data_IF_869512165077
#
_entry.id   IF_869512165077
#
_cell.length_a   1.000
_cell.length_b   1.000
_cell.length_c   1.000
_cell.angle_alpha   90.00
_cell.angle_beta   90.00
_cell.angle_gamma   90.00
#
_symmetry.space_group_name_H-M   'P 1'
#
loop_
_entity.id
_entity.type
_entity.pdbx_description
1 polymer ?
#
# COMPACT_ATOMS: atom_id res chain seq x y z
N UNK A 1 13.52 4.32 -46.09
CA UNK A 1 13.78 5.59 -44.74
C UNK A 1 14.46 4.85 -43.83
N UNK A 2 15.76 5.62 -44.01
CA UNK A 2 16.52 4.86 -42.56
C UNK A 2 16.50 4.60 -41.11
N UNK A 3 16.40 3.48 -40.85
CA UNK A 3 16.63 3.10 -39.50
C UNK A 3 18.00 4.24 -38.82
N UNK A 4 17.35 4.90 -38.15
CA UNK A 4 18.35 5.58 -37.69
C UNK A 4 18.74 4.58 -36.07
N UNK A 5 19.25 3.93 -36.30
CA UNK A 5 20.02 3.53 -34.83
C UNK A 5 20.62 4.22 -33.71
N UNK A 6 20.33 4.86 -32.55
CA UNK A 6 20.92 5.65 -31.58
C UNK A 6 21.74 4.45 -30.52
N UNK A 7 23.03 4.62 -30.69
CA UNK A 7 23.77 3.57 -29.65
C UNK A 7 23.47 3.69 -28.41
N UNK A 8 23.10 2.77 -27.76
CA UNK A 8 23.15 2.15 -25.96
C UNK A 8 24.13 2.54 -25.58
N UNK A 9 25.74 3.42 -26.49
CA UNK A 9 26.50 3.64 -25.53
C UNK A 9 26.66 4.84 -24.95
N UNK A 10 25.17 6.01 -25.54
CA UNK A 10 25.42 7.10 -25.09
C UNK A 10 25.20 7.84 -23.72
N UNK A 11 24.41 7.03 -22.94
CA UNK A 11 23.62 7.39 -21.63
C UNK A 11 24.47 6.46 -20.33
N UNK A 12 24.76 4.89 -21.11
CA UNK A 12 25.96 4.26 -20.27
C UNK A 12 27.25 5.53 -20.15
N UNK A 13 27.60 6.04 -21.03
CA UNK A 13 28.52 7.35 -20.66
C UNK A 13 28.10 8.43 -19.94
N UNK A 14 26.73 8.80 -20.13
CA UNK A 14 26.22 10.06 -19.44
C UNK A 14 26.37 9.48 -17.58
N UNK A 15 25.92 8.61 -17.57
CA UNK A 15 26.09 7.53 -15.70
C UNK A 15 27.10 7.53 -15.63
N UNK A 16 28.18 7.05 -16.56
CA UNK A 16 29.62 6.87 -16.34
C UNK A 16 30.22 8.40 -15.57
N UNK A 17 30.12 9.41 -16.98
CA UNK A 17 30.32 10.85 -16.89
C UNK A 17 29.93 11.73 -15.54
N UNK A 18 28.70 11.62 -15.28
CA UNK A 18 28.12 11.78 -13.39
C UNK A 18 28.59 11.50 -12.59
N UNK A 19 28.98 10.03 -12.30
CA UNK A 19 29.14 9.46 -11.45
C UNK A 19 30.58 9.33 -11.35
N UNK A 20 31.89 9.08 -12.24
CA UNK A 20 32.95 9.76 -12.34
C UNK A 20 33.60 11.08 -11.79
N UNK A 21 32.72 12.32 -12.84
CA UNK A 21 32.86 13.93 -12.62
C UNK A 21 32.74 14.70 -11.26
N UNK A 22 31.56 13.64 -10.29
CA UNK A 22 31.53 13.96 -8.90
C UNK A 22 32.51 13.75 -8.01
N UNK A 23 33.12 13.21 -7.93
CA UNK A 23 33.87 13.03 -6.95
C UNK A 23 35.49 13.54 -7.58
N UNK A 24 35.81 13.54 -8.56
CA UNK A 24 36.92 14.52 -9.31
C UNK A 24 37.01 15.96 -9.11
N UNK A 25 35.61 16.69 -9.36
CA UNK A 25 35.40 17.94 -8.96
C UNK A 25 35.10 18.63 -7.58
N UNK A 26 34.04 17.64 -6.94
CA UNK A 26 34.55 17.86 -5.51
C UNK A 26 35.70 17.80 -4.46
N UNK A 27 36.87 17.28 -4.85
CA UNK A 27 38.46 17.22 -4.47
C UNK A 27 38.83 18.40 -5.10
N UNK A 28 38.35 18.88 -5.78
CA UNK A 28 39.16 20.40 -6.39
C UNK A 28 38.46 21.73 -5.40
N UNK A 29 37.59 21.57 -5.80
CA UNK A 29 36.51 22.45 -5.25
C UNK A 29 35.82 22.71 -3.85
N UNK A 30 36.74 23.41 -2.77
CA UNK A 30 36.71 22.95 -1.24
C UNK A 30 34.76 23.56 -0.97
N UNK A 31 33.58 24.21 -1.86
CA UNK A 31 32.59 24.09 -2.09
C UNK A 31 31.40 22.86 -1.76
N UNK A 32 30.58 22.71 -0.99
CA UNK A 32 29.55 22.02 -1.15
C UNK A 32 28.52 21.89 -2.04
N UNK A 33 28.62 21.36 -3.24
CA UNK A 33 28.00 21.10 -4.13
C UNK A 33 26.67 19.93 -3.47
N UNK A 34 25.53 20.55 -3.41
CA UNK A 34 24.56 20.16 -3.43
C UNK A 34 24.16 19.13 -4.55
N UNK A 35 24.20 17.93 -4.68
CA UNK A 35 23.19 16.63 -4.91
C UNK A 35 22.04 16.74 -4.66
N UNK A 36 21.08 17.14 -5.62
CA UNK A 36 19.68 17.19 -5.76
C UNK A 36 19.16 15.77 -5.57
N UNK A 37 18.51 15.11 -4.34
CA UNK A 37 18.26 13.86 -4.16
C UNK A 37 17.26 13.71 -5.34
N UNK A 38 16.26 14.59 -5.58
CA UNK A 38 15.51 14.11 -6.45
C UNK A 38 15.48 13.69 -7.74
N UNK A 39 17.11 13.98 -8.33
CA UNK A 39 17.35 13.70 -9.34
C UNK A 39 17.83 12.26 -9.99
N UNK A 40 18.38 11.72 -8.83
CA UNK A 40 18.44 9.94 -8.62
C UNK A 40 17.26 9.58 -8.45
N UNK A 41 15.92 9.85 -8.30
CA UNK A 41 14.41 9.42 -8.64
C UNK A 41 13.85 9.73 -9.70
N UNK A 42 14.35 10.84 -10.33
CA UNK A 42 14.20 11.32 -11.60
C UNK A 42 14.53 10.19 -12.76
N UNK A 43 15.82 10.02 -12.51
CA UNK A 43 16.68 8.97 -13.00
C UNK A 43 15.82 7.28 -12.92
N UNK A 44 15.77 7.01 -12.00
CA UNK A 44 14.90 5.97 -11.61
C UNK A 44 13.96 5.47 -12.30
N UNK A 45 13.07 6.55 -12.19
CA UNK A 45 11.42 6.75 -12.68
C UNK A 45 11.64 6.58 -14.24
N UNK A 46 12.49 7.20 -14.76
CA UNK A 46 13.08 7.38 -16.68
C UNK A 46 13.24 6.01 -16.91
N UNK A 47 14.39 5.08 -16.13
CA UNK A 47 15.12 3.98 -16.48
C UNK A 47 14.19 2.47 -16.05
N UNK A 48 12.81 2.89 -15.11
CA UNK A 48 12.11 1.89 -14.94
C UNK A 48 10.76 2.32 -15.96
N UNK A 49 9.99 3.41 -16.38
CA UNK A 49 9.72 3.57 -17.41
C UNK A 49 9.98 2.92 -18.92
N UNK A 50 11.17 2.79 -18.95
CA UNK A 50 12.29 2.70 -20.31
C UNK A 50 12.03 0.89 -20.06
N UNK A 51 12.49 0.07 -19.07
CA UNK A 51 12.35 -1.16 -18.86
C UNK A 51 10.67 -1.65 -18.69
N UNK A 52 9.93 -1.10 -18.05
CA UNK A 52 8.42 -1.25 -18.86
C UNK A 52 7.91 -1.07 -20.22
N UNK A 53 8.39 0.29 -21.06
CA UNK A 53 8.21 0.24 -22.13
C UNK A 53 8.70 -1.11 -23.56
N UNK A 54 10.10 -1.41 -22.99
CA UNK A 54 10.96 -2.56 -23.79
C UNK A 54 10.05 -4.13 -23.14
N UNK A 55 9.86 -4.13 -22.51
CA UNK A 55 8.86 -5.88 -22.17
C UNK A 55 7.60 -5.72 -23.31
N UNK A 56 7.69 -6.32 -24.15
CA UNK A 56 6.97 -6.46 -25.26
C UNK A 56 5.06 -6.83 -25.13
N UNK A 57 4.58 -6.93 -23.97
CA UNK A 57 3.41 -7.13 -23.43
C UNK A 57 2.56 -6.31 -22.19
N UNK A 58 3.23 -5.09 -22.48
CA UNK A 58 2.60 -3.90 -21.61
C UNK A 58 2.25 -2.74 -22.20
N UNK A 59 0.81 -2.72 -22.65
CA UNK A 59 0.34 -1.01 -22.52
C UNK A 59 0.21 -0.66 -21.03
N UNK A 60 0.97 0.19 -20.25
CA UNK A 60 0.43 0.53 -18.89
C UNK A 60 -0.80 1.66 -19.43
N UNK A 61 -1.78 1.25 -18.83
CA UNK A 61 -2.88 2.36 -18.71
C UNK A 61 -2.53 3.41 -17.26
N UNK A 62 -2.93 4.75 -17.22
CA UNK A 62 -2.22 5.56 -16.26
C UNK A 62 -1.87 4.95 -14.93
N UNK A 63 -2.55 4.00 -14.43
CA UNK A 63 -2.36 3.52 -12.90
C UNK A 63 -2.71 1.80 -12.95
N UNK A 64 -1.25 1.38 -12.82
CA UNK A 64 -1.52 -0.26 -12.95
C UNK A 64 -1.77 -0.17 -11.76
N UNK A 65 -2.41 -0.27 -10.50
CA UNK A 65 -3.47 -0.65 -9.40
C UNK A 65 -4.83 -0.98 -10.22
N UNK A 66 -4.94 -0.27 -11.22
CA UNK A 66 -6.71 -0.42 -11.56
C UNK A 66 -7.11 -1.34 -12.82
N UNK A 67 -5.92 -1.79 -13.27
CA UNK A 67 -6.05 -2.74 -14.35
C UNK A 67 -5.78 -3.85 -13.81
N UNK A 68 -4.93 -4.05 -12.57
CA UNK A 68 -4.34 -5.19 -11.57
C UNK A 68 -5.99 -5.58 -10.84
N UNK A 69 -6.75 -4.66 -10.59
CA UNK A 69 -7.74 -4.17 -9.73
C UNK A 69 -9.06 -4.82 -10.58
N UNK A 70 -8.91 -4.74 -11.77
CA UNK A 70 -10.36 -5.13 -12.79
C UNK A 70 -10.21 -6.57 -12.61
N UNK A 71 -9.20 -7.08 -13.36
CA UNK A 71 -8.58 -8.51 -13.36
C UNK A 71 -8.89 -9.50 -12.48
N UNK A 72 -8.79 -8.99 -11.02
CA UNK A 72 -8.91 -9.73 -10.09
C UNK A 72 -10.52 -9.63 -9.62
N UNK A 73 -11.07 -8.43 -9.72
CA UNK A 73 -12.80 -8.25 -9.54
C UNK A 73 -13.23 -9.41 -10.69
N UNK A 74 -12.86 -9.34 -11.96
CA UNK A 74 -13.01 -10.32 -13.12
C UNK A 74 -12.96 -11.73 -12.32
N UNK A 75 -12.00 -12.12 -12.18
CA UNK A 75 -11.85 -13.62 -12.03
C UNK A 75 -12.34 -13.77 -10.34
N UNK A 76 -12.38 -13.18 -9.85
CA UNK A 76 -13.12 -13.33 -8.34
C UNK A 76 -15.04 -13.88 -9.13
N UNK A 77 -15.16 -12.44 -9.52
CA UNK A 77 -17.11 -12.79 -10.12
C UNK A 77 -17.32 -14.26 -10.52
N UNK A 78 -15.67 -14.24 -11.38
CA UNK A 78 -16.09 -15.53 -12.59
C UNK A 78 -16.20 -16.89 -11.63
N UNK A 79 -14.96 -17.04 -10.56
CA UNK A 79 -14.77 -17.96 -9.84
C UNK A 79 -16.27 -18.57 -8.60
N UNK A 80 -16.62 -17.50 -7.96
CA UNK A 80 -17.42 -17.08 -7.35
C UNK A 80 -18.90 -17.08 -8.04
N UNK A 81 -19.54 -17.30 -9.47
CA UNK A 81 -20.51 -17.25 -10.15
C UNK A 81 -21.85 -17.67 -9.25
N UNK A 82 -21.98 -18.37 -8.53
CA UNK A 82 -22.67 -19.13 -8.26
C UNK A 82 -23.20 -18.33 -6.47
N UNK A 83 -22.43 -17.84 -5.77
CA UNK A 83 -22.49 -16.84 -4.78
C UNK A 83 -22.81 -15.87 -5.70
N UNK A 84 -22.53 -15.25 -6.23
CA UNK A 84 -22.75 -13.71 -7.20
C UNK A 84 -24.11 -13.77 -7.16
N UNK A 85 -24.41 -14.87 -7.76
CA UNK A 85 -26.20 -14.91 -8.73
C UNK A 85 -26.54 -15.58 -7.45
N UNK A 86 -26.56 -15.72 -6.24
CA UNK A 86 -27.54 -15.93 -5.19
C UNK A 86 -27.36 -14.55 -4.63
N UNK A 87 -26.16 -13.75 -4.08
CA UNK A 87 -26.41 -12.26 -3.80
C UNK A 87 -27.27 -11.38 -4.52
N UNK A 88 -27.45 -11.56 -6.21
CA UNK A 88 -28.10 -10.42 -6.65
C UNK A 88 -29.54 -11.07 -6.41
N UNK A 89 -29.83 -12.23 -6.63
CA UNK A 89 -30.88 -12.85 -6.68
C UNK A 89 -32.27 -12.86 -5.04
N UNK A 90 -31.37 -12.95 -4.11
CA UNK A 90 -31.73 -13.39 -3.18
C UNK A 90 -31.38 -11.92 -1.96
N UNK A 91 -31.22 -10.66 -2.41
CA UNK A 91 -31.03 -9.60 -1.48
C UNK A 91 -31.63 -9.96 0.02
N UNK A 92 -31.14 -9.54 1.39
CA UNK A 92 -31.53 -9.48 2.35
C UNK A 92 -32.48 -8.89 2.51
N UNK A 93 -34.07 -9.57 3.23
CA UNK A 93 -35.23 -8.86 3.44
C UNK A 93 -35.25 -7.31 3.92
N UNK A 94 -34.44 -7.08 5.31
CA UNK A 94 -34.44 -6.08 6.24
C UNK A 94 -33.90 -4.60 5.34
N UNK A 95 -33.27 -4.91 4.09
CA UNK A 95 -32.53 -3.51 3.65
C UNK A 95 -33.51 -3.65 2.43
N UNK A 96 -33.58 -4.56 2.08
CA UNK A 96 -33.66 -5.18 0.04
C UNK A 96 -34.41 -3.82 -0.65
N UNK A 97 -35.09 -3.28 -0.15
CA UNK A 97 -35.81 -1.90 -1.50
C UNK A 97 -34.67 -0.83 -1.31
N UNK A 98 -33.78 -0.09 -0.06
CA UNK A 98 -32.95 0.91 -0.73
C UNK A 98 -31.68 0.30 -1.58
N UNK A 99 -30.74 -1.47 -1.62
CA UNK A 99 -30.18 -1.64 -1.96
C UNK A 99 -30.63 -2.05 -3.48
N UNK A 100 -31.84 -2.86 -3.71
CA UNK A 100 -32.91 -2.76 -5.17
C UNK A 100 -33.12 -1.63 -6.05
N UNK A 101 -33.08 -0.51 -5.12
CA UNK A 101 -33.06 0.22 -6.06
C UNK A 101 -32.09 1.47 -6.75
N UNK A 102 -30.85 0.82 -6.04
CA UNK A 102 -29.58 1.87 -6.64
C UNK A 102 -29.14 0.70 -7.49
N UNK A 103 -29.63 -1.14 -7.07
CA UNK A 103 -28.55 -1.91 -7.81
C UNK A 103 -29.49 -1.60 -9.10
N UNK A 104 -30.85 -1.47 -9.41
CA UNK A 104 -31.14 -1.71 -10.36
C UNK A 104 -31.19 -0.35 -11.08
N UNK A 105 -31.14 0.73 -10.61
CA UNK A 105 -30.78 2.12 -11.47
C UNK A 105 -29.34 2.34 -11.89
N UNK A 106 -28.44 1.26 -10.94
CA UNK A 106 -27.08 1.62 -11.58
C UNK A 106 -26.25 0.13 -12.24
N UNK A 107 -27.19 -0.18 -13.01
CA UNK A 107 -26.10 -1.80 -13.22
C UNK A 107 -24.30 -1.69 -13.37
N UNK A 108 -23.63 -2.96 -12.31
CA UNK A 108 -22.45 -2.75 -12.49
C UNK A 108 -22.45 -2.37 -10.95
N UNK A 109 -22.87 -1.77 -9.88
CA UNK A 109 -22.92 -1.69 -8.73
C UNK A 109 -23.01 -3.02 -8.02
N UNK A 110 -24.30 -3.75 -7.98
CA UNK A 110 -24.27 -5.58 -7.62
C UNK A 110 -23.13 -5.69 -7.35
N UNK A 111 -22.04 -5.40 -8.20
CA UNK A 111 -20.64 -6.21 -8.34
C UNK A 111 -19.54 -5.46 -7.63
N UNK A 112 -19.80 -4.39 -7.41
CA UNK A 112 -19.16 -3.55 -6.19
C UNK A 112 -19.66 -4.00 -5.09
N UNK A 113 -20.81 -4.03 -4.57
CA UNK A 113 -21.82 -4.57 -3.61
C UNK A 113 -21.14 -5.88 -3.10
N UNK A 114 -21.12 -7.09 -4.22
CA UNK A 114 -20.66 -8.18 -3.79
C UNK A 114 -19.11 -8.56 -2.95
N UNK A 115 -17.95 -7.79 -4.04
CA UNK A 115 -17.05 -7.98 -3.45
C UNK A 115 -16.91 -7.19 -2.29
N UNK A 116 -17.46 -6.06 -1.82
CA UNK A 116 -17.38 -5.19 -0.46
C UNK A 116 -17.84 -6.21 0.46
N UNK A 117 -19.00 -7.03 0.07
CA UNK A 117 -19.21 -8.27 1.59
C UNK A 117 -18.90 -9.10 1.25
N UNK A 118 -18.32 -9.60 0.42
CA UNK A 118 -17.29 -10.94 0.49
C UNK A 118 -16.13 -10.50 1.28
N UNK A 119 -15.31 -9.28 0.92
CA UNK A 119 -14.44 -8.68 1.65
C UNK A 119 -14.78 -8.94 3.28
N UNK A 120 -15.81 -8.13 3.66
CA UNK A 120 -15.95 -8.27 4.95
C UNK A 120 -16.33 -9.58 5.61
N UNK A 121 -16.78 -10.58 4.73
CA UNK A 121 -17.21 -12.23 5.62
C UNK A 121 -15.35 -12.84 5.49
N UNK A 122 -14.75 -11.99 4.92
CA UNK A 122 -13.93 -13.24 4.90
C UNK A 122 -13.01 -12.67 5.64
N UNK A 123 -12.66 -11.57 6.27
CA UNK A 123 -12.44 -10.57 7.41
C UNK A 123 -12.91 -10.67 8.52
N UNK A 124 -13.82 -11.51 9.02
CA UNK A 124 -15.08 -11.86 10.02
C UNK A 124 -15.52 -10.77 10.59
N UNK A 125 -15.52 -9.91 9.40
CA UNK A 125 -16.64 -7.99 10.06
C UNK A 125 -18.42 -8.46 10.61
N UNK A 126 -18.79 -9.97 9.87
CA UNK A 126 -19.68 -10.02 9.41
C UNK A 126 -20.58 -10.64 11.29
N UNK A 127 -19.45 -10.93 11.62
CA UNK A 127 -20.02 -11.86 13.15
C UNK A 127 -20.42 -11.14 13.97
N UNK A 128 -20.65 -9.92 13.96
CA UNK A 128 -20.93 -8.96 14.68
C UNK A 128 -22.36 -8.15 14.28
N UNK A 129 -22.72 -7.03 15.09
CA UNK A 129 -23.87 -6.35 14.24
C UNK A 129 -23.63 -5.58 13.18
N UNK A 130 -22.72 -6.03 12.62
CA UNK A 130 -22.69 -5.42 11.31
C UNK A 130 -23.00 -6.76 10.25
N UNK A 131 -23.64 -6.42 9.71
CA UNK A 131 -24.51 -7.44 8.17
C UNK A 131 -23.85 -6.75 6.99
N UNK A 132 -23.98 -8.29 6.15
CA UNK A 132 -23.24 -7.45 4.88
C UNK A 132 -24.19 -6.61 3.77
N UNK A 133 -25.76 -6.79 4.26
CA UNK A 133 -26.54 -4.83 3.58
C UNK A 133 -26.02 -4.23 4.41
N UNK A 134 -25.27 -3.68 5.51
CA UNK A 134 -25.48 -2.46 6.37
C UNK A 134 -23.84 -2.23 5.48
N UNK A 135 -22.80 -3.02 4.87
CA UNK A 135 -21.97 -2.65 4.14
C UNK A 135 -22.01 -1.76 2.91
N UNK A 136 -23.50 -2.47 2.36
CA UNK A 136 -22.95 -2.04 1.01
C UNK A 136 -24.19 -0.52 0.97
N UNK A 137 -25.02 -0.61 2.19
CA UNK A 137 -25.59 0.40 2.67
C UNK A 137 -24.62 2.04 2.73
N UNK A 138 -23.53 1.56 3.48
CA UNK A 138 -22.23 2.73 4.25
C UNK A 138 -21.68 2.75 2.40
N UNK A 139 -21.62 1.89 1.33
CA UNK A 139 -20.77 2.33 0.04
C UNK A 139 -22.07 3.42 -0.22
N UNK A 140 -23.32 2.80 -0.45
CA UNK A 140 -24.21 3.73 -1.15
C UNK A 140 -23.97 5.12 -0.59
N UNK A 141 -24.15 5.40 0.72
CA UNK A 141 -24.28 6.38 1.68
C UNK A 141 -22.59 7.59 1.41
N UNK A 142 -21.65 6.56 0.78
CA UNK A 142 -20.42 6.94 0.33
C UNK A 142 -20.15 7.52 -0.82
N UNK A 143 -21.19 6.43 -1.99
CA UNK A 143 -21.27 7.03 -3.31
C UNK A 143 -21.95 7.99 -3.60
N UNK A 144 -22.93 8.15 -2.35
CA UNK A 144 -24.29 9.85 -2.89
C UNK A 144 -23.49 10.97 -2.22
N UNK A 145 -22.28 10.59 -1.59
CA UNK A 145 -21.70 11.57 -0.97
C UNK A 145 -22.41 12.18 0.51
N UNK A 146 -23.26 11.21 1.08
CA UNK A 146 -23.98 11.44 2.07
C UNK A 146 -23.46 11.11 3.38
N UNK A 147 -22.37 10.59 3.51
CA UNK A 147 -21.61 10.08 4.87
C UNK A 147 -20.27 10.95 5.24
N UNK A 148 -20.45 11.87 6.31
CA UNK A 148 -19.48 12.64 6.73
C UNK A 148 -18.41 12.52 6.40
N UNK A 149 -17.12 13.12 5.68
CA UNK A 149 -15.97 12.98 5.09
C UNK A 149 -16.04 12.29 4.66
N UNK A 150 -16.92 11.43 3.49
CA UNK A 150 -16.70 10.69 2.26
C UNK A 150 -16.17 11.16 1.29
N UNK A 151 -16.22 12.21 0.66
CA UNK A 151 -15.94 12.52 -0.62
C UNK A 151 -14.79 13.83 -0.65
N UNK A 152 -13.96 13.74 -0.89
CA UNK A 152 -12.76 14.94 -1.57
C UNK A 152 -12.93 14.79 -3.05
N UNK A 153 -13.93 14.99 -3.26
CA UNK A 153 -14.39 15.25 -4.96
C UNK A 153 -15.68 15.81 -5.31
N UNK A 154 -15.56 16.46 -6.15
CA UNK A 154 -16.20 17.76 -6.40
C UNK A 154 -18.29 16.83 -6.70
N UNK A 155 -17.75 15.95 -7.60
CA UNK A 155 -19.00 15.27 -7.83
C UNK A 155 -19.18 14.01 -6.77
N UNK A 156 -20.33 13.32 -6.98
CA UNK A 156 -20.28 11.94 -5.84
C UNK A 156 -20.38 11.34 -7.49
N UNK A 157 -20.36 9.66 -7.01
CA UNK A 157 -19.88 8.85 -7.73
C UNK A 157 -21.66 8.32 -8.39
N UNK A 158 -22.66 8.50 -7.38
CA UNK A 158 -23.87 8.04 -7.84
C UNK A 158 -24.98 9.60 -7.17
N UNK A 159 -26.02 9.57 -7.80
CA UNK A 159 -27.32 10.65 -7.39
C UNK A 159 -27.87 10.08 -6.73
N UNK A 160 -28.36 11.24 -5.80
CA UNK A 160 -29.24 10.36 -4.38
C UNK A 160 -30.67 9.95 -5.54
N UNK A 161 -31.26 9.15 -5.00
CA UNK A 161 -32.52 8.04 -5.70
C UNK A 161 -33.53 8.85 -4.30
N UNK A 162 -34.64 9.49 -5.01
CA UNK A 162 -35.82 9.22 -3.97
C UNK A 162 -36.99 8.74 -4.46
N UNK A 163 -37.95 8.09 -3.85
CA UNK A 163 -39.21 7.32 -3.17
C UNK A 163 -40.04 6.23 -4.38
N UNK A 164 -39.84 5.63 -4.83
CA UNK A 164 -40.88 4.66 -5.59
C UNK A 164 -40.74 5.21 -7.26
N UNK A 165 -39.38 5.57 -7.66
CA UNK A 165 -38.99 4.72 -9.04
C UNK A 165 -38.61 3.39 -9.25
N UNK A 166 -39.50 2.45 -9.14
CA UNK A 166 -38.70 1.06 -9.15
C UNK A 166 -38.72 0.76 -10.67
N UNK A 167 -39.11 1.64 -11.76
CA UNK A 167 -39.25 1.77 -13.26
C UNK A 167 -38.31 2.56 -13.45
N UNK A 168 -37.04 2.63 -13.43
CA UNK A 168 -35.93 3.03 -13.83
C UNK A 168 -36.22 2.72 -15.56
N UNK A 169 -36.72 3.71 -15.86
CA UNK A 169 -36.88 4.06 -17.58
C UNK A 169 -35.77 3.62 -18.44
N UNK A 170 -34.77 4.29 -17.58
CA UNK A 170 -33.08 4.05 -18.42
C UNK A 170 -32.34 4.21 -17.18
N UNK A 171 -31.76 3.01 -16.85
CA UNK A 171 -30.39 2.72 -16.24
C UNK A 171 -29.02 3.38 -16.42
N UNK A 172 -28.43 3.99 -15.58
CA UNK A 172 -27.13 4.45 -15.81
C UNK A 172 -25.57 3.19 -15.15
N UNK A 173 -25.50 2.95 -16.28
CA UNK A 173 -24.65 1.79 -16.41
C UNK A 173 -23.45 2.50 -15.48
N UNK A 174 -22.61 1.71 -14.37
CA UNK A 174 -21.35 2.39 -14.10
C UNK A 174 -20.60 1.17 -14.61
N UNK A 175 -19.44 1.60 -16.21
CA UNK A 175 -18.54 1.24 -16.50
C UNK A 175 -17.47 0.59 -15.05
N UNK A 176 -16.79 -0.39 -15.78
CA UNK A 176 -15.55 -1.00 -14.87
C UNK A 176 -14.43 -0.08 -14.60
N UNK A 177 -14.05 0.83 -14.98
CA UNK A 177 -13.34 1.78 -14.38
C UNK A 177 -14.14 2.88 -13.50
N UNK A 178 -14.97 3.10 -13.85
CA UNK A 178 -15.86 3.47 -12.40
C UNK A 178 -15.81 2.92 -11.30
N UNK A 179 -16.20 1.66 -11.62
CA UNK A 179 -16.73 0.35 -10.34
C UNK A 179 -15.10 0.32 -9.76
N UNK A 180 -13.81 0.12 -10.70
CA UNK A 180 -12.37 0.14 -9.40
C UNK A 180 -12.24 1.82 -8.99
N UNK A 181 -12.52 2.48 -9.18
CA UNK A 181 -12.48 3.68 -8.89
C UNK A 181 -13.25 4.34 -6.98
N UNK A 182 -14.33 3.83 -7.45
CA UNK A 182 -15.35 3.47 -6.26
C UNK A 182 -14.82 2.87 -5.62
N UNK A 183 -14.60 1.51 -5.94
CA UNK A 183 -13.82 0.93 -4.69
C UNK A 183 -12.61 1.19 -4.14
N UNK A 184 -11.78 1.54 -4.94
CA UNK A 184 -10.03 2.41 -4.79
C UNK A 184 -10.64 3.62 -2.92
N UNK A 185 -11.56 4.03 -3.80
CA UNK A 185 -11.77 5.47 -3.13
C UNK A 185 -12.74 5.46 -2.00
N UNK A 186 -13.50 4.03 -1.81
CA UNK A 186 -14.50 3.61 -0.83
C UNK A 186 -13.31 3.30 0.52
N UNK A 187 -12.15 2.05 0.13
CA UNK A 187 -11.40 1.60 0.86
C UNK A 187 -10.36 3.02 1.36
N UNK A 188 -9.80 3.75 0.41
CA UNK A 188 -9.17 4.77 1.44
C UNK A 188 -10.07 5.51 1.99
N UNK A 189 -11.60 6.08 1.87
CA UNK A 189 -12.37 6.53 3.30
C UNK A 189 -12.72 5.41 4.21
N UNK A 190 -12.81 4.39 4.24
CA UNK A 190 -12.68 3.92 5.42
C UNK A 190 -11.70 3.27 6.03
N UNK A 191 -10.49 3.46 5.36
CA UNK A 191 -9.27 4.18 5.75
C UNK A 191 -8.46 4.98 6.25
N UNK A 192 -9.92 6.46 6.65
CA UNK A 192 -9.44 7.50 6.74
C UNK A 192 -9.47 8.01 8.24
N UNK A 193 -8.94 9.03 8.72
CA UNK A 193 -9.35 9.22 9.85
C UNK A 193 -10.62 9.78 9.93
N UNK A 194 -11.59 10.39 9.08
CA UNK A 194 -13.05 10.95 9.04
C UNK A 194 -13.90 9.89 9.06
N UNK A 195 -13.61 8.51 8.58
CA UNK A 195 -14.32 7.30 9.36
C UNK A 195 -14.07 7.07 10.04
N UNK A 196 -13.17 6.82 10.90
CA UNK A 196 -12.47 6.37 11.99
C UNK A 196 -13.22 7.68 13.69
N UNK A 197 -13.44 8.28 13.02
CA UNK A 197 -14.41 9.87 13.87
C UNK A 197 -15.55 9.85 13.80
N UNK A 198 -15.88 9.08 13.10
CA UNK A 198 -17.33 9.55 13.19
C UNK A 198 -18.02 9.55 14.41
N UNK A 199 -19.01 10.18 14.60
CA UNK A 199 -19.95 9.86 15.57
C UNK A 199 -20.68 9.06 15.98
N UNK A 200 -21.11 8.87 14.51
CA UNK A 200 -22.35 7.80 14.53
C UNK A 200 -22.39 7.72 13.30
N UNK A 201 -23.29 6.32 12.16
CA UNK A 201 -23.75 6.30 11.17
C UNK A 201 -25.20 5.68 10.89
N UNK A 202 -25.88 6.53 10.25
CA UNK A 202 -27.14 6.61 10.19
C UNK A 202 -27.32 6.41 8.67
N UNK A 203 -28.34 5.11 8.79
CA UNK A 203 -29.01 4.72 7.30
C UNK A 203 -31.00 5.34 6.85
N UNK A 204 -30.58 6.45 7.81
CA UNK A 204 -32.01 7.30 7.06
C UNK A 204 -32.02 7.88 6.31
N UNK A 205 -30.78 8.39 5.68
CA UNK A 205 -31.04 9.27 4.28
C UNK A 205 -31.74 8.04 3.55
N UNK A 206 -31.08 7.02 3.39
CA UNK A 206 -32.10 5.45 2.29
C UNK A 206 -33.32 5.28 3.05
N UNK A 207 -33.41 5.46 3.61
CA UNK A 207 -35.15 5.29 4.48
C UNK A 207 -34.75 3.44 5.12
N UNK A 208 -33.70 3.49 6.04
CA UNK A 208 -33.37 2.26 6.75
C UNK A 208 -33.33 2.78 8.15
N UNK A 209 -34.54 2.02 8.92
CA UNK A 209 -33.80 2.29 10.35
C UNK A 209 -33.17 1.85 11.35
N UNK A 210 -31.95 2.05 10.71
CA UNK A 210 -30.86 1.28 11.73
C UNK A 210 -29.42 2.59 11.64
N UNK A 211 -28.47 2.63 12.99
CA UNK A 211 -27.82 3.26 12.99
C UNK A 211 -26.62 2.75 14.08
N UNK A 212 -25.30 2.96 13.55
CA UNK A 212 -24.04 2.54 14.42
C UNK A 212 -23.80 3.76 15.14
N UNK A 213 -23.91 3.42 16.38
CA UNK A 213 -23.09 4.26 17.68
C UNK A 213 -22.39 3.69 18.55
N UNK A 214 -20.85 4.87 18.83
CA UNK A 214 -20.04 4.62 19.63
C UNK A 214 -19.21 3.38 19.22
N UNK A 215 -18.79 4.00 17.85
CA UNK A 215 -17.49 3.09 17.18
C UNK A 215 -17.37 1.97 16.77
N UNK A 216 -19.10 0.84 16.41
CA UNK A 216 -18.84 -0.10 15.77
C UNK A 216 -18.37 -0.10 14.98
N UNK A 217 -18.21 0.74 14.09
CA UNK A 217 -17.79 0.89 12.77
C UNK A 217 -16.20 0.69 12.54
N UNK A 218 -15.74 0.89 14.31
CA UNK A 218 -14.29 0.81 14.34
C UNK A 218 -13.33 -0.21 13.27
N UNK A 219 -13.77 -1.67 13.90
CA UNK A 219 -13.49 -2.75 13.67
C UNK A 219 -13.06 -2.46 11.63
N UNK A 220 -14.12 -2.52 11.11
CA UNK A 220 -14.40 -1.86 9.26
C UNK A 220 -13.16 -1.21 9.55
N UNK A 221 -12.87 0.21 10.28
CA UNK A 221 -12.20 1.37 10.00
C UNK A 221 -10.32 0.69 10.33
N UNK A 222 -9.79 -0.63 10.78
CA UNK A 222 -8.78 -1.08 11.09
C UNK A 222 -8.44 -2.29 9.92
N UNK A 223 -10.07 -3.17 9.39
CA UNK A 223 -8.97 -3.84 8.20
C UNK A 223 -9.33 -2.70 6.75
N UNK A 224 -9.97 -2.04 6.64
CA UNK A 224 -9.91 -1.36 5.70
C UNK A 224 -8.44 -0.39 5.91
N UNK A 225 -7.92 -0.13 6.75
CA UNK A 225 -6.41 0.43 6.83
C UNK A 225 -5.74 -0.86 6.13
N UNK A 226 -5.79 -1.90 6.62
CA UNK A 226 -4.67 -3.07 6.02
C UNK A 226 -4.38 -2.93 4.83
N UNK A 227 -5.90 -3.57 4.10
CA UNK A 227 -6.58 -3.14 3.10
C UNK A 227 -6.26 -2.27 1.69
N UNK A 228 -6.58 -0.75 2.37
CA UNK A 228 -6.02 -0.16 1.14
C UNK A 228 -4.46 0.38 1.36
N UNK A 229 -3.79 -0.19 2.63
CA UNK A 229 -2.69 0.05 2.13
C UNK A 229 -1.96 -1.37 1.47
N UNK A 230 -2.37 -2.16 1.48
CA UNK A 230 -2.22 -3.26 0.44
C UNK A 230 -2.46 -2.95 -0.84
N UNK A 231 -3.43 -2.84 -1.31
CA UNK A 231 -3.91 -1.98 -2.69
C UNK A 231 -2.49 -1.20 -3.14
N UNK A 232 -2.91 0.36 -2.53
CA UNK A 232 -1.84 0.79 -2.64
C UNK A 232 -0.40 1.17 -3.28
N UNK A 233 0.02 0.23 -1.79
CA UNK A 233 1.73 0.15 -1.70
C UNK A 233 1.93 -1.56 -2.40
N UNK A 234 1.44 -2.53 -2.29
CA UNK A 234 1.75 -3.97 -2.70
C UNK A 234 1.07 -4.09 -4.23
N UNK A 235 -0.09 -3.70 -4.97
CA UNK A 235 -0.66 -3.98 -5.97
C UNK A 235 -1.94 -4.98 -5.46
N UNK A 236 -1.68 -5.25 -4.09
CA UNK A 236 -2.45 -6.63 -3.68
C UNK A 236 -3.91 -6.35 -3.20
N UNK A 237 -4.62 -7.35 -3.47
CA UNK A 237 -6.08 -7.38 -3.09
C UNK A 237 -6.18 -8.98 -2.98
N UNK A 238 -5.06 -9.34 -1.79
CA UNK A 238 -5.20 -10.42 -1.21
C UNK A 238 -6.06 -10.86 -0.65
N UNK A 239 -6.97 -10.06 0.01
CA UNK A 239 -8.15 -10.25 1.14
C UNK A 239 -9.18 -10.74 0.42
N UNK A 240 -9.43 -10.74 -1.17
CA UNK A 240 -10.87 -11.44 -2.17
C UNK A 240 -10.19 -12.39 -2.58
N UNK A 241 -8.82 -12.96 -2.73
CA UNK A 241 -8.27 -14.23 -3.55
C UNK A 241 -9.05 -15.76 -2.89
N UNK A 242 -9.55 -16.25 -4.00
CA UNK A 242 -10.40 -17.59 -3.43
C UNK A 242 -8.95 -18.79 -3.36
N UNK A 243 -8.24 -18.60 -3.47
CA UNK A 243 -6.42 -19.07 -2.41
C UNK A 243 -7.29 -19.18 -0.97
N UNK A 244 -7.52 -20.29 -0.76
CA UNK A 244 -7.62 -20.94 1.01
C UNK A 244 -6.63 -20.49 1.14
N UNK A 245 -6.86 -19.85 2.37
CA UNK A 245 -5.46 -18.89 3.50
C UNK A 245 -4.94 -20.54 3.21
N UNK A 246 -3.90 -21.24 2.69
CA UNK A 246 -2.77 -22.18 3.27
C UNK A 246 -1.88 -21.94 3.57
N UNK A 247 -1.81 -21.51 5.06
CA UNK A 247 -0.62 -21.39 5.43
C UNK A 247 0.73 -21.99 5.29
N UNK A 248 0.80 -22.50 3.97
CA UNK A 248 1.13 -22.58 2.98
C UNK A 248 1.43 -21.74 2.09
N UNK A 249 2.22 -20.35 2.36
CA UNK A 249 2.87 -19.90 1.17
C UNK A 249 2.05 -18.26 1.40
N UNK A 250 2.40 -17.22 2.92
CA UNK A 250 3.09 -16.23 2.94
C UNK A 250 3.78 -16.30 1.26
N UNK A 251 2.91 -15.84 0.23
CA UNK A 251 4.38 -15.40 -0.99
C UNK A 251 5.32 -14.06 -0.12
N UNK A 252 6.34 -15.03 0.37
CA UNK A 252 7.43 -14.19 1.01
C UNK A 252 7.43 -12.88 0.22
N UNK A 253 7.25 -11.96 0.85
CA UNK A 253 7.26 -10.71 -0.74
C UNK A 253 8.45 -9.87 0.08
N UNK A 254 9.20 -10.11 -0.69
CA UNK A 254 10.69 -9.90 -0.99
C UNK A 254 10.68 -8.32 -1.11
N UNK A 255 10.56 -7.29 -0.09
CA UNK A 255 10.91 -5.97 0.34
C UNK A 255 12.03 -5.34 0.18
N UNK A 256 12.16 -3.98 -0.08
CA UNK A 256 13.50 -3.22 0.19
C UNK A 256 12.91 -2.59 1.06
N UNK A 257 13.83 -2.43 2.25
CA UNK A 257 13.76 -1.43 3.09
C UNK A 257 14.34 -0.05 2.54
N UNK A 258 13.44 0.75 3.34
CA UNK A 258 14.03 2.08 3.61
C UNK A 258 15.85 2.15 3.91
N UNK A 259 16.57 2.80 3.03
CA UNK A 259 17.88 3.27 3.81
C UNK A 259 18.23 3.85 5.22
N UNK A 260 18.22 2.97 5.52
CA UNK A 260 19.13 3.95 7.06
C UNK A 260 20.33 3.83 7.78
N UNK A 261 20.65 4.58 8.35
CA UNK A 261 22.49 4.95 8.80
C UNK A 261 22.16 4.53 10.45
N UNK A 262 23.31 3.27 10.78
CA UNK A 262 23.96 2.58 11.66
C UNK A 262 25.37 3.33 12.35
N UNK A 263 25.86 3.25 13.27
CA UNK A 263 26.97 3.74 13.67
C UNK A 263 27.60 2.48 14.17
N UNK A 264 29.32 2.28 13.80
CA UNK A 264 30.03 1.18 13.71
C UNK A 264 30.82 1.78 13.60
N UNK A 265 32.41 0.92 14.54
CA UNK A 265 34.02 1.07 14.93
C UNK A 265 34.49 1.28 13.32
N UNK A 266 35.52 1.83 13.24
CA UNK A 266 36.34 1.87 12.04
C UNK A 266 36.74 1.02 11.46
N UNK A 267 37.35 -0.01 12.73
CA UNK A 267 38.37 -0.95 12.03
C UNK A 267 37.91 -2.12 11.69
N UNK A 268 36.24 -2.09 11.05
CA UNK A 268 35.92 -3.48 11.28
C UNK A 268 35.28 -3.95 10.12
N UNK A 269 35.52 -4.95 9.43
CA UNK A 269 35.50 -5.45 8.27
C UNK A 269 33.69 -5.73 8.14
N UNK A 270 33.23 -4.79 6.75
CA UNK A 270 32.00 -4.70 6.54
C UNK A 270 31.56 -6.05 6.08
N UNK A 271 32.66 -6.68 5.15
CA UNK A 271 31.95 -8.23 4.68
C UNK A 271 31.39 -9.19 5.88
N UNK A 272 32.24 -9.17 7.03
CA UNK A 272 32.11 -10.10 8.13
C UNK A 272 31.05 -9.41 8.85
N UNK A 273 30.75 -8.15 8.72
CA UNK A 273 29.40 -7.90 9.56
C UNK A 273 27.75 -8.08 8.60
N UNK A 274 28.75 -7.77 7.45
CA UNK A 274 27.34 -8.14 6.63
C UNK A 274 26.50 -9.70 6.58
N UNK A 275 27.87 -10.56 6.57
CA UNK A 275 27.40 -11.76 6.45
C UNK A 275 26.58 -12.07 7.89
N UNK A 276 27.41 -11.69 9.07
CA UNK A 276 26.59 -12.18 9.99
C UNK A 276 25.22 -11.32 10.30
N UNK A 277 25.16 -10.51 10.11
CA UNK A 277 23.68 -10.02 9.77
C UNK A 277 22.84 -10.68 8.88
N UNK A 278 23.27 -11.22 7.85
CA UNK A 278 22.54 -12.31 6.79
C UNK A 278 21.91 -13.05 7.35
N UNK A 279 23.14 -14.32 8.07
CA UNK A 279 22.63 -15.25 8.86
C UNK A 279 21.79 -15.30 9.72
N UNK A 280 22.41 -13.79 11.08
CA UNK A 280 21.20 -13.63 11.79
C UNK A 280 19.22 -12.96 11.75
N UNK A 281 19.50 -12.67 10.22
CA UNK A 281 18.27 -12.07 10.67
C UNK A 281 17.43 -12.83 9.24
N UNK A 282 18.32 -13.47 8.53
CA UNK A 282 17.38 -14.45 7.09
C UNK A 282 17.31 -13.29 6.09
N UNK A 283 17.57 -11.88 6.27
CA UNK A 283 17.41 -10.98 4.99
C UNK A 283 18.02 -11.89 3.46
N UNK A 284 17.68 -11.29 3.19
CA UNK A 284 17.91 -11.87 1.09
C UNK A 284 19.21 -11.35 0.81
N UNK A 285 19.43 -10.06 0.75
CA UNK A 285 20.40 -8.94 0.35
C UNK A 285 20.38 -7.94 1.40
N UNK A 286 21.97 -7.69 1.87
CA UNK A 286 22.54 -6.29 2.40
C UNK A 286 23.69 -6.09 1.82
N UNK A 287 23.32 -4.64 1.99
CA UNK A 287 24.43 -4.19 1.65
C UNK A 287 24.82 -3.11 2.70
N UNK A 288 25.76 -2.77 2.78
CA UNK A 288 26.48 -1.31 3.93
C UNK A 288 27.64 -0.90 3.32
N UNK A 289 27.56 0.38 3.31
CA UNK A 289 28.12 1.13 2.38
C UNK A 289 28.98 2.53 4.01
N UNK A 290 30.01 2.66 3.99
CA UNK A 290 30.47 3.87 5.23
C UNK A 290 30.19 5.29 4.46
N UNK A 291 29.84 6.19 4.85
CA UNK A 291 29.39 7.32 4.51
C UNK A 291 30.72 8.29 5.12
N UNK A 292 31.60 9.21 4.30
CA UNK A 292 32.32 10.39 4.34
C UNK A 292 31.45 11.29 4.98
N UNK A 293 31.50 10.99 6.23
CA UNK A 293 31.36 12.58 7.01
C UNK A 293 31.95 12.98 8.01
N UNK A 294 31.88 14.09 8.72
CA UNK A 294 33.07 14.55 9.72
C UNK A 294 32.31 13.81 11.26
N UNK A 295 31.56 12.96 11.02
CA UNK A 295 31.34 12.08 12.60
C UNK A 295 31.69 10.81 11.98
N UNK A 296 32.80 9.97 12.50
CA UNK A 296 33.56 8.71 12.44
C UNK A 296 32.78 8.17 12.39
N UNK A 297 32.47 7.10 11.93
CA UNK A 297 31.77 5.55 12.05
C UNK A 297 30.65 5.50 11.91
N UNK A 298 30.33 6.55 10.82
CA UNK A 298 28.35 6.10 10.29
C UNK A 298 28.29 5.19 8.66
N UNK A 299 27.45 4.04 8.83
CA UNK A 299 27.40 3.74 8.42
C UNK A 299 25.86 3.63 7.56
N UNK A 300 25.84 3.60 5.91
CA UNK A 300 24.31 3.28 5.35
C UNK A 300 24.09 1.75 5.22
N UNK A 301 23.58 1.44 5.68
CA UNK A 301 22.66 -0.28 5.34
C UNK A 301 20.81 0.02 4.48
N UNK A 302 21.45 -0.57 3.73
CA UNK A 302 20.03 -1.08 2.58
C UNK A 302 19.89 -2.45 2.86
N UNK A 303 19.02 -2.50 2.51
CA UNK A 303 18.09 -4.48 2.73
C UNK A 303 17.16 -5.05 1.66
N UNK A 304 17.16 -5.77 1.81
CA UNK A 304 16.19 -6.66 0.83
C UNK A 304 15.40 -8.16 1.26
N UNK A 305 14.02 -7.85 2.07
CA UNK A 305 14.05 -9.37 2.29
C UNK A 305 12.55 -9.32 3.07
N UNK A 306 12.38 -9.99 3.97
CA UNK A 306 10.45 -10.42 4.20
C UNK A 306 10.13 -9.36 5.38
N UNK A 307 9.02 -8.98 5.59
CA UNK A 307 8.99 -8.30 6.34
C UNK A 307 9.31 -8.23 7.47
N UNK A 308 9.27 -10.10 7.82
CA UNK A 308 9.97 -10.67 9.22
C UNK A 308 11.19 -10.31 9.52
N UNK A 309 12.34 -10.45 8.42
CA UNK A 309 13.66 -10.49 8.52
C UNK A 309 14.29 -9.07 8.24
N UNK A 310 13.43 -8.06 8.23
CA UNK A 310 13.26 -6.50 8.12
C UNK A 310 13.25 -6.35 9.41
N UNK A 311 12.14 -6.65 9.86
CA UNK A 311 12.00 -6.40 11.90
C UNK A 311 13.02 -7.10 12.01
N UNK A 312 13.36 -8.10 12.30
CA UNK A 312 14.96 -8.67 12.84
C UNK A 312 15.94 -7.58 12.99
N UNK A 313 16.23 -7.35 11.29
CA UNK A 313 17.41 -6.23 11.36
C UNK A 313 17.39 -5.24 11.80
N UNK A 314 16.41 -4.58 11.81
CA UNK A 314 16.00 -3.03 12.75
C UNK A 314 16.26 -3.38 13.94
N UNK A 315 15.65 -4.47 15.13
CA UNK A 315 15.63 -4.81 16.02
C UNK A 315 17.52 -5.24 16.47
N UNK A 316 17.96 -6.00 15.59
CA UNK A 316 19.78 -5.97 15.79
C UNK A 316 20.37 -4.98 15.93
N UNK A 317 20.14 -3.40 15.12
CA UNK A 317 21.31 -2.44 14.96
C UNK A 317 20.44 -1.48 15.93
N UNK A 318 19.19 -1.82 16.64
CA UNK A 318 19.20 -0.64 17.61
C UNK A 318 18.86 -1.08 19.39
N UNK A 319 19.81 -0.56 19.61
CA UNK A 319 20.50 -0.57 20.99
C UNK A 319 19.54 0.30 21.82
N UNK A 320 19.17 0.00 22.78
CA UNK A 320 17.92 0.87 23.69
C UNK A 320 18.99 1.47 24.68
N UNK A 321 19.06 2.75 24.90
CA UNK A 321 20.14 3.22 25.41
C UNK A 321 19.71 2.98 26.85
N UNK A 322 20.28 2.70 28.00
CA UNK A 322 19.52 2.60 29.63
C UNK A 322 19.82 3.85 29.93
N UNK A 323 18.35 4.46 30.19
CA UNK A 323 18.38 5.81 30.93
C UNK A 323 18.85 6.04 32.29
N UNK A 324 20.21 6.17 32.48
CA UNK A 324 20.82 6.19 33.50
C UNK A 324 22.64 6.17 33.61
N UNK A 325 22.77 6.95 32.66
CA UNK A 325 24.03 7.53 32.71
C UNK A 325 24.43 9.11 32.46
N UNK A 326 24.39 10.01 33.55
CA UNK A 326 25.21 10.81 33.36
C UNK A 326 26.78 11.41 32.44
N UNK A 327 26.76 10.36 31.44
CA UNK A 327 28.12 10.57 30.93
C UNK A 327 27.71 11.60 29.69
N UNK A 328 29.44 12.10 29.40
CA UNK A 328 29.08 13.00 28.37
C UNK A 328 28.38 12.63 26.78
N UNK A 329 27.36 13.25 26.00
CA UNK A 329 27.27 12.96 24.55
C UNK A 329 28.36 11.69 23.52
N UNK A 330 29.45 12.27 23.87
CA UNK A 330 30.42 11.74 22.94
C UNK A 330 30.86 10.61 23.40
N UNK A 331 30.92 9.94 24.99
CA UNK A 331 31.49 8.90 25.82
C UNK A 331 29.26 7.93 25.19
N UNK A 332 28.84 8.44 25.57
CA UNK A 332 27.57 7.28 25.06
C UNK A 332 27.62 6.89 23.79
N UNK A 333 27.61 7.88 22.23
CA UNK A 333 27.71 7.42 20.99
C UNK A 333 28.57 6.26 21.06
N UNK A 334 30.26 6.32 21.53
CA UNK A 334 31.09 5.30 21.59
C UNK A 334 30.56 4.36 21.78
N UNK A 335 30.24 4.19 22.99
CA UNK A 335 29.27 2.95 23.59
C UNK A 335 28.32 2.68 23.00
N UNK A 336 27.71 2.93 22.39
CA UNK A 336 26.50 2.79 21.77
C UNK A 336 27.07 1.87 20.25
N UNK A 337 27.84 2.39 19.31
CA UNK A 337 28.65 2.22 18.10
C UNK A 337 29.24 0.83 18.73
N UNK A 338 30.15 0.43 19.99
CA UNK A 338 30.28 -0.95 20.53
C UNK A 338 29.19 -2.02 20.62
N UNK A 339 28.47 -1.39 21.09
CA UNK A 339 26.92 -2.29 21.72
C UNK A 339 26.70 -2.93 20.21
N UNK A 340 26.10 -2.38 19.34
CA UNK A 340 25.92 -2.65 17.97
C UNK A 340 26.60 -3.60 17.47
N UNK A 341 27.99 -3.32 17.43
CA UNK A 341 28.86 -4.36 16.25
C UNK A 341 28.72 -5.83 17.56
N UNK A 342 29.07 -5.43 18.83
CA UNK A 342 28.77 -6.70 19.88
C UNK A 342 27.55 -7.33 19.82
N UNK A 343 26.32 -6.83 19.35
CA UNK A 343 25.02 -7.09 18.78
C UNK A 343 24.90 -8.37 17.96
N UNK A 344 25.04 -7.43 16.68
CA UNK A 344 25.85 -8.40 15.51
C UNK A 344 26.72 -9.36 15.71
N UNK A 345 27.96 -9.64 16.18
CA UNK A 345 28.91 -10.26 16.47
C UNK A 345 28.60 -11.23 16.91
N UNK A 346 27.77 -10.80 18.63
CA UNK A 346 27.60 -12.41 19.61
C UNK A 346 26.90 -13.56 18.85
N UNK A 347 27.55 -14.55 19.37
CA UNK A 347 26.59 -15.73 18.35
C UNK A 347 25.47 -16.34 18.27
#
# INVERSE_FOLDING_TARGET
>A
MQHLNVPKCHFQNLLLISSLAYPRTAQQTLERILSFAWLAYDVLALVKQEHIINEEDHIPAATPLYDMLKKRIEQYCTDNKAKFYKFVNDPNEEASFPLRMYAVHYPGLCRVMFIVSEWAERNDLLKGRLQSHHICLILILFATGRITGGLNRPKPFLDKLEGSEVQCEEPEEINEDTQVELLVAFFEYLASRAFRKLPHISFAELGYASVFLRGEWIPMHETAVKTYYNMVFNLQFDEISVEEWQESSKSVTIRECEPFVIELPENVDILEIRDQIKKKTGVEEVALRRLPCRQEGRVAVSARGTVQSLRMLRELVTVKPLLKTAARGKEISEQLCRLIYENIMKP
#
